data_IF_292818401901
#
_entry.id   IF_292818401901
#
_cell.length_a   1.000
_cell.length_b   1.000
_cell.length_c   1.000
_cell.angle_alpha   90.00
_cell.angle_beta   90.00
_cell.angle_gamma   90.00
#
_symmetry.space_group_name_H-M   'P 1'
#
loop_
_entity.id
_entity.type
_entity.pdbx_description
1 polymer ?
#
# COMPACT_ATOMS: atom_id res chain seq x y z
N UNK A 1 16.83 -12.63 -2.16
CA UNK A 1 15.84 -13.19 -1.58
C UNK A 1 14.74 -12.44 -1.99
N UNK A 2 13.37 -13.77 -2.37
CA UNK A 2 12.65 -12.75 -2.83
C UNK A 2 11.28 -12.30 -1.25
N UNK A 3 11.33 -11.07 -1.00
CA UNK A 3 9.94 -10.53 0.02
C UNK A 3 8.93 -11.02 -0.49
N UNK A 4 8.08 -12.14 -0.15
CA UNK A 4 6.80 -12.12 0.04
C UNK A 4 5.77 -11.83 1.19
N UNK A 5 5.20 -10.81 0.97
CA UNK A 5 3.98 -10.16 2.03
C UNK A 5 2.74 -10.40 1.84
N UNK A 6 2.22 -11.70 0.80
CA UNK A 6 0.73 -12.41 0.45
C UNK A 6 0.52 -13.36 1.77
N UNK A 7 -0.77 -12.50 1.86
CA UNK A 7 -1.54 -12.59 3.04
C UNK A 7 -0.88 -12.64 4.50
N UNK A 8 -0.34 -11.15 3.97
CA UNK A 8 0.25 -11.07 5.76
C UNK A 8 -0.29 -9.85 6.24
N UNK A 9 -0.36 -9.21 7.39
CA UNK A 9 -1.30 -8.05 8.47
C UNK A 9 0.14 -7.50 8.40
N UNK A 10 -0.41 -5.74 8.38
CA UNK A 10 0.24 -5.13 8.75
C UNK A 10 -0.28 -4.19 10.06
N UNK A 11 0.27 -4.66 11.35
CA UNK A 11 -0.35 -4.05 12.38
C UNK A 11 0.84 -3.15 13.24
N UNK A 12 2.29 -3.92 13.16
CA UNK A 12 3.26 -2.60 13.68
C UNK A 12 4.31 -2.66 13.21
N UNK A 13 5.05 -1.73 13.10
CA UNK A 13 6.28 -2.11 12.49
C UNK A 13 7.33 -2.79 12.52
N UNK A 14 7.52 -3.69 14.10
CA UNK A 14 8.65 -4.20 14.15
C UNK A 14 8.25 -5.37 13.90
N UNK A 15 6.77 -5.43 13.37
CA UNK A 15 6.21 -6.79 12.62
C UNK A 15 7.28 -7.54 11.61
N UNK A 16 8.20 -6.60 10.75
CA UNK A 16 8.94 -6.48 9.72
C UNK A 16 10.44 -6.51 9.63
N UNK A 17 11.09 -7.49 8.57
CA UNK A 17 12.49 -7.37 9.07
C UNK A 17 12.94 -5.86 7.89
N UNK A 18 14.30 -5.45 8.11
CA UNK A 18 14.76 -4.47 7.21
C UNK A 18 14.78 -4.69 5.52
N UNK A 19 14.78 -6.01 5.57
CA UNK A 19 14.52 -5.96 4.07
C UNK A 19 13.36 -5.91 3.26
N UNK A 20 12.62 -6.33 4.22
CA UNK A 20 11.04 -6.26 3.85
C UNK A 20 10.59 -4.67 3.78
N UNK A 21 10.89 -3.52 4.62
CA UNK A 21 11.07 -2.80 4.69
C UNK A 21 11.36 -1.91 3.41
N UNK A 22 12.94 -2.36 3.16
CA UNK A 22 13.60 -1.65 1.77
C UNK A 22 12.99 -2.53 0.50
N UNK A 23 11.99 -3.61 0.41
CA UNK A 23 11.20 -3.99 -0.11
C UNK A 23 9.99 -2.88 -0.77
N UNK A 24 9.42 -3.12 0.39
CA UNK A 24 8.28 -1.57 0.54
C UNK A 24 8.47 -0.08 0.35
N UNK A 25 9.87 0.28 0.69
CA UNK A 25 10.24 1.61 0.23
C UNK A 25 10.13 1.39 -1.42
N UNK A 26 11.28 0.93 -1.83
CA UNK A 26 11.79 0.63 -3.22
C UNK A 26 9.92 0.60 -3.86
N UNK A 27 9.02 -0.49 -3.64
CA UNK A 27 7.55 -0.57 -4.36
C UNK A 27 7.13 0.67 -4.46
N UNK A 28 6.90 1.41 -2.80
CA UNK A 28 6.04 2.72 -3.42
C UNK A 28 6.91 4.04 -3.91
N UNK A 29 8.25 4.20 -4.65
CA UNK A 29 8.99 5.34 -4.94
C UNK A 29 8.69 4.70 -6.30
N UNK A 30 8.61 3.06 -6.39
CA UNK A 30 8.35 2.81 -8.18
C UNK A 30 6.90 3.13 -8.69
N UNK A 31 5.31 2.32 -7.94
CA UNK A 31 4.90 3.15 -7.67
C UNK A 31 4.53 4.54 -8.05
N UNK A 32 4.81 5.34 -7.46
CA UNK A 32 4.88 7.03 -6.85
C UNK A 32 5.38 7.70 -8.72
N UNK A 33 6.37 6.72 -9.04
CA UNK A 33 6.88 7.53 -10.13
C UNK A 33 6.26 6.60 -11.50
N UNK A 34 5.49 5.59 -11.36
CA UNK A 34 5.03 5.00 -12.81
C UNK A 34 3.46 6.01 -12.62
N UNK A 35 2.74 6.04 -11.49
CA UNK A 35 1.69 7.29 -11.95
C UNK A 35 2.30 8.78 -11.76
N UNK A 36 3.72 8.93 -11.50
CA UNK A 36 3.84 10.61 -12.06
C UNK A 36 3.92 10.37 -13.83
N UNK A 37 4.40 9.31 -13.92
CA UNK A 37 4.67 9.09 -15.35
C UNK A 37 3.79 8.77 -16.72
N UNK A 38 2.01 8.79 -15.62
CA UNK A 38 0.84 8.59 -16.26
C UNK A 38 0.88 7.31 -16.48
N UNK A 39 2.00 5.95 -16.31
CA UNK A 39 2.12 4.98 -17.04
C UNK A 39 1.57 4.36 -15.50
N UNK A 40 0.71 3.91 -14.75
CA UNK A 40 0.28 3.31 -13.95
C UNK A 40 -0.52 2.09 -14.09
N UNK A 41 -0.16 1.42 -13.26
CA UNK A 41 -0.75 -0.06 -13.76
C UNK A 41 -1.88 -0.23 -12.60
N UNK A 42 -3.39 -0.92 -12.93
CA UNK A 42 -4.01 -1.35 -11.79
C UNK A 42 -3.68 -2.56 -11.89
N UNK A 43 -3.54 -2.97 -10.58
CA UNK A 43 -2.69 -4.12 -9.73
C UNK A 43 -4.13 -4.88 -9.23
N UNK A 44 -5.14 -4.60 -8.57
CA UNK A 44 -6.09 -4.78 -7.54
C UNK A 44 -7.11 -4.21 -8.11
N UNK A 45 -7.73 -4.70 -9.42
CA UNK A 45 -8.82 -4.30 -9.83
C UNK A 45 -9.63 -5.71 -9.73
N UNK A 46 -11.37 -5.39 -9.62
CA UNK A 46 -12.21 -6.53 -9.24
C UNK A 46 -11.60 -6.74 -7.51
N UNK A 47 -10.49 -5.99 -6.88
CA UNK A 47 -10.68 -5.93 -5.00
C UNK A 47 -11.46 -5.22 -4.25
N UNK A 48 -11.97 -5.44 -3.48
CA UNK A 48 -12.45 -4.60 -2.39
C UNK A 48 -12.01 -4.30 -1.12
N UNK A 49 -12.16 -3.22 -0.41
CA UNK A 49 -11.43 -3.37 0.88
C UNK A 49 -12.10 -2.57 1.85
N UNK A 50 -12.36 -2.65 2.94
CA UNK A 50 -13.30 -2.27 4.38
C UNK A 50 -12.60 -1.58 4.97
N UNK A 51 -12.79 -0.17 5.39
CA UNK A 51 -12.40 0.56 6.35
C UNK A 51 -12.84 0.86 6.96
N UNK A 52 -12.84 0.55 8.32
CA UNK A 52 -13.32 0.41 9.44
C UNK A 52 -12.36 2.03 10.54
N UNK A 53 -13.26 3.16 10.83
CA UNK A 53 -12.76 3.85 11.64
C UNK A 53 -13.57 4.35 12.97
N UNK A 54 -12.69 4.15 14.01
CA UNK A 54 -13.60 4.40 15.32
C UNK A 54 -13.28 5.52 15.67
N UNK A 55 -12.45 6.52 15.21
CA UNK A 55 -11.87 8.20 15.33
C UNK A 55 -11.95 8.31 13.98
N UNK A 56 -12.67 9.28 13.61
CA UNK A 56 -12.38 10.18 12.46
C UNK A 56 -11.33 10.80 11.51
N UNK A 57 -10.35 10.00 10.44
CA UNK A 57 -9.16 10.82 10.16
C UNK A 57 -9.39 10.61 8.96
N UNK A 58 -9.23 12.27 8.79
CA UNK A 58 -9.36 12.43 6.83
C UNK A 58 -8.40 12.13 6.04
N UNK A 59 -7.03 12.36 6.50
CA UNK A 59 -5.75 12.12 5.66
C UNK A 59 -5.71 10.54 5.82
N UNK A 60 -6.20 9.68 6.44
CA UNK A 60 -6.04 8.48 6.66
C UNK A 60 -6.72 7.75 5.59
N UNK A 61 -8.45 7.60 5.72
CA UNK A 61 -9.03 7.70 4.61
C UNK A 61 -8.74 7.96 3.76
N UNK A 62 -9.00 9.21 3.01
CA UNK A 62 -8.07 9.54 1.79
C UNK A 62 -7.05 8.77 0.80
N UNK A 63 -5.86 8.54 2.06
CA UNK A 63 -4.56 7.54 1.40
C UNK A 63 -5.29 6.81 1.03
N UNK A 64 -6.49 5.94 2.11
CA UNK A 64 -6.53 4.59 1.44
C UNK A 64 -6.92 4.19 0.35
N UNK A 65 -8.05 5.19 0.44
CA UNK A 65 -9.80 5.37 -0.43
C UNK A 65 -8.91 5.59 -2.06
N UNK A 66 -7.97 6.28 -1.99
CA UNK A 66 -7.40 7.16 -3.46
C UNK A 66 -6.13 5.39 -3.55
N UNK A 67 -5.39 5.28 -3.21
CA UNK A 67 -4.78 4.30 -3.37
C UNK A 67 -5.41 2.82 -4.22
N UNK A 68 -6.74 2.30 -3.41
CA UNK A 68 -7.75 1.17 -3.56
C UNK A 68 -8.88 1.65 -5.22
N UNK A 69 -8.89 2.65 -5.37
CA UNK A 69 -9.94 3.57 -6.29
C UNK A 69 -9.10 4.04 -7.65
N UNK A 70 -8.08 4.70 -7.18
CA UNK A 70 -7.49 5.11 -8.10
C UNK A 70 -6.22 4.60 -8.91
#
# INVERSE_FOLDING_TARGET
MTVNLHRRNFLKEFDFTPEEWKYLLSLAAELKAAKKAGKEQQKLAGKNIALIFEKTSTRTRCAFEVAAYD
#
